data_IF_948684154850
#
_entry.id   IF_948684154850
#
_cell.length_a   1.000
_cell.length_b   1.000
_cell.length_c   1.000
_cell.angle_alpha   90.00
_cell.angle_beta   90.00
_cell.angle_gamma   90.00
#
_symmetry.space_group_name_H-M   'P 1'
#
loop_
_entity.id
_entity.type
_entity.pdbx_description
1 polymer ?
#
# COMPACT_ATOMS: atom_id res chain seq x y z
N UNK A 1 -36.72 10.04 17.25
CA UNK A 1 -37.04 9.59 16.52
C UNK A 1 -37.82 9.97 15.29
N UNK A 2 -37.54 9.96 13.83
CA UNK A 2 -38.11 10.19 12.56
C UNK A 2 -38.50 9.22 11.51
N UNK A 3 -39.41 8.24 11.36
CA UNK A 3 -39.97 8.19 10.24
C UNK A 3 -40.22 8.83 9.58
N UNK A 4 -40.20 8.81 8.75
CA UNK A 4 -40.02 9.13 7.09
C UNK A 4 -40.20 8.24 6.05
N UNK A 5 -41.94 7.93 5.68
CA UNK A 5 -42.56 7.64 5.23
C UNK A 5 -42.18 6.67 4.19
N UNK A 6 -42.06 5.68 4.30
CA UNK A 6 -42.46 4.54 3.66
C UNK A 6 -43.14 4.24 2.67
N UNK A 7 -44.08 4.83 2.62
CA UNK A 7 -45.36 4.85 1.63
C UNK A 7 -44.53 5.61 0.57
N UNK A 8 -43.72 6.77 1.12
CA UNK A 8 -43.69 7.25 -0.47
C UNK A 8 -42.37 6.66 -1.46
N UNK A 9 -41.25 6.15 -0.74
CA UNK A 9 -40.56 5.52 -2.08
C UNK A 9 -41.38 4.28 -2.43
N UNK A 10 -42.46 3.51 -1.74
CA UNK A 10 -43.41 2.62 -2.42
C UNK A 10 -44.15 2.98 -3.27
N UNK A 11 -44.89 4.22 -3.19
CA UNK A 11 -45.31 5.05 -4.32
C UNK A 11 -44.72 5.13 -5.60
N UNK A 12 -43.69 5.84 -5.85
CA UNK A 12 -42.31 6.04 -7.00
C UNK A 12 -42.16 4.41 -7.36
N UNK A 13 -41.69 3.40 -6.53
CA UNK A 13 -41.55 1.96 -7.19
C UNK A 13 -43.03 0.98 -7.29
N UNK A 14 -43.86 1.47 -6.72
CA UNK A 14 -45.22 0.87 -7.53
C UNK A 14 -45.61 1.52 -8.97
N UNK A 15 -45.35 3.11 -8.34
CA UNK A 15 -45.64 3.63 -10.39
C UNK A 15 -44.44 3.25 -11.29
N UNK A 16 -43.34 2.96 -11.10
CA UNK A 16 -41.92 2.31 -11.83
C UNK A 16 -42.88 1.12 -11.87
N UNK A 17 -42.47 0.08 -11.10
CA UNK A 17 -43.35 -1.65 -11.69
C UNK A 17 -44.72 -1.21 -12.37
N UNK A 18 -46.00 -0.54 -12.01
CA UNK A 18 -47.23 -0.20 -12.67
C UNK A 18 -46.61 -0.08 -14.18
N UNK A 19 -45.43 0.71 -14.43
CA UNK A 19 -45.31 0.69 -15.76
C UNK A 19 -44.61 -0.44 -16.62
N UNK A 20 -43.77 -0.71 -16.25
CA UNK A 20 -42.75 -2.24 -16.25
C UNK A 20 -44.30 -3.30 -16.64
N UNK A 21 -45.13 -3.29 -15.72
CA UNK A 21 -46.48 -4.04 -15.94
C UNK A 21 -47.18 -3.66 -16.91
N UNK A 22 -47.39 -2.47 -17.13
CA UNK A 22 -48.37 -2.29 -18.49
C UNK A 22 -47.08 -2.43 -19.90
N UNK A 23 -46.12 -3.04 -19.61
CA UNK A 23 -45.16 -2.89 -20.73
C UNK A 23 -45.15 -4.08 -21.17
N UNK A 24 -45.36 -4.96 -19.50
CA UNK A 24 -45.51 -6.52 -20.22
C UNK A 24 -47.01 -7.15 -20.59
N UNK A 25 -48.06 -5.83 -20.44
CA UNK A 25 -49.53 -6.65 -20.88
C UNK A 25 -49.71 -6.07 -22.44
N UNK A 26 -48.55 -4.82 -22.95
CA UNK A 26 -48.51 -4.41 -24.28
C UNK A 26 -47.42 -5.67 -24.96
N UNK A 27 -46.94 -6.36 -24.39
CA UNK A 27 -46.58 -7.74 -25.30
C UNK A 27 -46.73 -9.01 -25.37
N UNK A 28 -47.94 -9.15 -24.86
CA UNK A 28 -48.71 -10.49 -25.15
C UNK A 28 -49.54 -10.47 -26.47
N UNK A 29 -48.26 -10.18 -27.53
CA UNK A 29 -49.32 -10.28 -28.77
C UNK A 29 -48.25 -11.87 -29.33
N UNK A 30 -48.72 -12.67 -30.15
CA UNK A 30 -48.40 -14.23 -30.21
C UNK A 30 -47.38 -14.69 -30.75
N UNK A 31 -46.69 -13.48 -31.50
CA UNK A 31 -45.48 -13.98 -32.29
C UNK A 31 -44.10 -13.96 -32.07
N UNK A 32 -44.10 -13.48 -30.73
CA UNK A 32 -42.29 -13.65 -30.25
C UNK A 32 -41.68 -14.19 -29.77
N UNK A 33 -41.42 -15.24 -29.84
CA UNK A 33 -41.07 -16.56 -29.10
C UNK A 33 -39.11 -16.12 -29.02
N UNK A 34 -38.96 -14.89 -29.81
CA UNK A 34 -37.49 -14.44 -29.79
C UNK A 34 -37.24 -13.55 -28.12
N UNK A 35 -38.19 -13.08 -27.45
CA UNK A 35 -37.99 -12.19 -26.23
C UNK A 35 -37.90 -12.86 -24.68
N UNK A 36 -38.40 -14.25 -24.90
CA UNK A 36 -38.93 -15.36 -23.68
C UNK A 36 -37.49 -15.72 -22.94
N UNK A 37 -36.37 -15.74 -23.64
CA UNK A 37 -35.37 -15.55 -22.67
C UNK A 37 -34.58 -14.59 -21.88
N UNK A 38 -34.69 -13.54 -22.68
CA UNK A 38 -34.34 -12.09 -22.28
C UNK A 38 -34.98 -11.82 -21.18
N UNK A 39 -36.53 -11.64 -21.35
CA UNK A 39 -37.37 -11.77 -20.27
C UNK A 39 -37.22 -12.47 -18.77
N UNK A 40 -37.01 -13.60 -18.91
CA UNK A 40 -36.81 -14.61 -17.35
C UNK A 40 -35.38 -13.58 -16.97
N UNK A 41 -34.08 -13.74 -17.99
CA UNK A 41 -33.20 -12.99 -17.37
C UNK A 41 -33.31 -11.84 -17.13
N UNK A 42 -33.90 -10.76 -17.25
CA UNK A 42 -34.50 -9.74 -16.72
C UNK A 42 -35.17 -9.44 -15.70
N UNK A 43 -36.37 -10.45 -15.49
CA UNK A 43 -36.70 -11.28 -14.22
C UNK A 43 -36.01 -11.63 -12.96
N UNK A 44 -35.15 -12.66 -13.26
CA UNK A 44 -34.38 -13.08 -12.75
C UNK A 44 -32.75 -11.71 -11.89
N UNK A 45 -32.67 -10.71 -13.02
CA UNK A 45 -32.01 -9.69 -12.33
C UNK A 45 -32.80 -8.55 -11.51
N UNK A 46 -34.14 -8.75 -11.81
CA UNK A 46 -34.95 -7.35 -11.06
C UNK A 46 -35.22 -8.31 -9.90
N UNK A 47 -35.60 -10.04 -9.61
CA UNK A 47 -35.39 -10.54 -8.28
C UNK A 47 -34.17 -10.14 -7.62
N UNK A 48 -33.43 -10.26 -7.62
CA UNK A 48 -32.26 -10.04 -7.33
C UNK A 48 -31.84 -8.64 -6.85
N UNK A 49 -32.12 -7.72 -8.05
CA UNK A 49 -32.21 -5.92 -7.60
C UNK A 49 -33.65 -5.89 -6.35
N UNK A 50 -34.54 -6.72 -6.46
CA UNK A 50 -35.53 -6.46 -5.36
C UNK A 50 -34.81 -6.79 -4.15
N UNK A 51 -34.29 -7.92 -3.81
CA UNK A 51 -33.44 -8.19 -2.43
C UNK A 51 -31.92 -7.41 -2.26
N UNK A 52 -31.50 -7.58 -3.22
CA UNK A 52 -30.14 -6.05 -3.11
C UNK A 52 -30.85 -4.76 -2.64
N UNK A 53 -31.99 -4.53 -2.78
CA UNK A 53 -32.49 -2.94 -2.21
C UNK A 53 -33.40 -3.19 -1.10
N UNK A 54 -33.69 -4.64 -0.39
CA UNK A 54 -34.08 -4.48 0.36
C UNK A 54 -32.53 -4.47 1.68
N UNK A 55 -31.83 -4.21 1.62
CA UNK A 55 -30.74 -4.35 2.55
C UNK A 55 -29.93 -2.86 2.62
N UNK A 56 -30.79 -1.75 1.77
CA UNK A 56 -30.13 -0.45 1.80
C UNK A 56 -30.73 0.39 3.08
N UNK A 57 -30.66 -0.06 4.09
CA UNK A 57 -30.65 1.39 4.88
C UNK A 57 -30.35 2.86 4.57
N UNK A 58 -31.13 3.29 3.56
CA UNK A 58 -30.79 4.83 2.90
C UNK A 58 -31.43 5.40 4.41
N UNK A 59 -30.25 5.92 5.31
CA UNK A 59 -30.35 7.08 6.23
C UNK A 59 -29.90 8.29 5.32
N UNK A 60 -31.44 8.63 4.54
CA UNK A 60 -31.23 10.24 4.15
C UNK A 60 -30.60 11.27 5.77
N UNK A 61 -29.89 10.92 6.26
CA UNK A 61 -29.86 11.98 7.26
C UNK A 61 -29.42 13.05 7.55
N UNK A 62 -30.07 14.24 7.93
CA UNK A 62 -29.70 15.48 8.26
C UNK A 62 -28.52 15.97 9.05
N UNK A 63 -27.98 14.54 9.15
CA UNK A 63 -26.47 14.39 10.35
C UNK A 63 -25.16 14.32 9.22
N UNK A 64 -25.36 15.45 8.21
CA UNK A 64 -23.68 14.93 7.51
C UNK A 64 -22.62 15.63 8.25
N UNK A 65 -22.57 16.86 9.30
CA UNK A 65 -21.56 17.02 9.89
C UNK A 65 -20.65 15.88 10.64
N UNK A 66 -21.79 15.34 11.22
CA UNK A 66 -21.52 14.03 12.06
C UNK A 66 -21.27 13.10 11.25
N UNK A 67 -21.13 12.61 10.46
CA UNK A 67 -20.35 11.60 9.24
C UNK A 67 -19.10 12.11 9.13
N UNK A 68 -19.25 13.41 9.07
CA UNK A 68 -18.11 14.09 8.21
C UNK A 68 -16.68 13.97 8.81
N UNK A 69 -17.58 14.81 10.07
CA UNK A 69 -16.63 14.84 11.93
C UNK A 69 -15.83 13.45 11.79
N UNK A 70 -16.65 12.73 11.84
CA UNK A 70 -16.04 10.65 11.97
C UNK A 70 -15.04 10.51 10.68
N UNK A 71 -15.18 10.64 9.92
CA UNK A 71 -15.08 9.78 8.39
C UNK A 71 -13.13 10.78 8.57
N UNK A 72 -13.43 12.14 8.97
CA UNK A 72 -11.77 12.91 8.46
C UNK A 72 -11.18 12.55 9.85
N UNK A 73 -12.14 12.76 11.06
CA UNK A 73 -11.02 11.88 12.10
C UNK A 73 -10.55 10.89 12.01
N UNK A 74 -11.09 9.39 11.40
CA UNK A 74 -10.36 8.49 11.68
C UNK A 74 -9.57 8.38 10.33
N UNK A 75 -9.51 9.40 9.33
CA UNK A 75 -8.61 9.52 7.86
C UNK A 75 -7.43 10.07 8.69
N UNK A 76 -7.79 10.60 9.13
CA UNK A 76 -6.07 12.03 9.75
C UNK A 76 -5.27 11.29 11.00
N UNK A 77 -6.25 10.78 11.95
CA UNK A 77 -5.19 10.00 13.29
C UNK A 77 -5.42 9.13 13.05
N UNK A 78 -3.42 8.82 13.55
CA UNK A 78 -3.27 7.48 13.19
C UNK A 78 -3.61 6.88 14.45
N UNK A 79 -3.78 7.13 15.83
CA UNK A 79 -3.50 6.84 17.05
C UNK A 79 -5.38 6.84 16.95
N UNK A 80 -6.37 7.06 16.40
CA UNK A 80 -7.86 6.66 16.47
C UNK A 80 -8.43 5.80 15.42
N UNK A 81 -7.11 4.86 14.17
CA UNK A 81 -7.20 4.05 13.62
C UNK A 81 -6.98 3.39 14.69
N UNK A 82 -5.82 3.36 15.02
CA UNK A 82 -5.51 1.85 15.78
C UNK A 82 -6.39 1.84 17.06
N UNK A 83 -6.93 2.57 17.54
CA UNK A 83 -7.71 2.48 19.01
C UNK A 83 -9.18 1.75 18.07
N UNK A 84 -9.70 2.17 17.06
CA UNK A 84 -10.72 1.79 16.63
C UNK A 84 -11.10 0.38 15.99
N UNK A 85 -9.53 0.04 15.54
CA UNK A 85 -9.30 -0.97 14.41
C UNK A 85 -9.81 -0.67 13.21
N UNK A 86 -10.06 0.82 11.95
CA UNK A 86 -10.72 0.90 11.07
C UNK A 86 -9.78 1.57 10.15
N UNK A 87 -10.39 1.42 9.32
CA UNK A 87 -9.38 2.31 7.86
C UNK A 87 -10.37 2.69 6.53
N UNK A 88 -9.68 3.79 6.27
CA UNK A 88 -10.81 4.57 5.60
C UNK A 88 -10.13 4.71 4.14
N UNK A 89 -10.88 3.95 2.97
CA UNK A 89 -10.42 3.44 1.64
C UNK A 89 -11.22 4.88 0.72
N UNK A 90 -10.70 5.29 -0.18
CA UNK A 90 -11.23 6.15 -1.17
C UNK A 90 -11.29 5.64 -2.76
N UNK A 91 -12.45 5.69 -3.32
CA UNK A 91 -12.43 5.28 -4.95
C UNK A 91 -12.81 3.54 -5.38
N UNK A 92 -13.11 3.77 -5.89
CA UNK A 92 -14.07 2.19 -6.09
C UNK A 92 -12.95 0.87 -6.60
N UNK A 93 -11.85 1.34 -6.94
CA UNK A 93 -10.88 0.09 -7.10
C UNK A 93 -10.16 -0.39 -5.77
N UNK A 94 -10.33 0.40 -5.22
CA UNK A 94 -9.29 0.16 -3.53
C UNK A 94 -10.65 -0.38 -2.82
N UNK A 95 -11.36 0.26 -2.43
CA UNK A 95 -12.89 -0.95 -2.07
C UNK A 95 -13.19 -2.22 -2.85
N UNK A 96 -12.82 -1.67 -4.31
CA UNK A 96 -12.94 -3.80 -4.63
C UNK A 96 -11.86 -4.44 -4.48
N UNK A 97 -10.37 -4.27 -4.06
CA UNK A 97 -9.05 -4.60 -4.17
C UNK A 97 -9.80 -5.08 -2.49
N UNK A 98 -10.03 -4.67 -1.78
CA UNK A 98 -10.11 -4.92 -0.40
C UNK A 98 -11.36 -5.94 0.03
N UNK A 99 -12.41 -5.59 -0.72
CA UNK A 99 -14.18 -6.41 -0.46
C UNK A 99 -13.22 -8.25 -1.50
N UNK A 100 -12.25 -7.96 -2.43
CA UNK A 100 -11.72 -9.08 -3.14
C UNK A 100 -11.34 -10.07 -2.36
N UNK A 101 -9.94 -9.42 -1.44
CA UNK A 101 -9.08 -9.58 -0.16
C UNK A 101 -10.27 -10.03 1.21
N UNK A 102 -10.95 -10.19 1.26
CA UNK A 102 -12.48 -10.59 2.17
C UNK A 102 -12.36 -9.56 3.41
N UNK A 103 -11.77 -8.08 3.26
CA UNK A 103 -12.04 -7.10 4.05
C UNK A 103 -13.42 -6.75 4.15
N UNK A 104 -14.03 -6.24 5.85
CA UNK A 104 -14.77 -5.92 6.04
C UNK A 104 -15.28 -4.86 6.09
N UNK A 105 -16.02 -4.78 4.96
CA UNK A 105 -17.07 -2.78 4.85
C UNK A 105 -17.62 -2.83 5.81
N UNK A 106 -17.54 -1.39 6.74
CA UNK A 106 -18.74 -0.97 7.97
C UNK A 106 -19.77 -0.45 7.09
N UNK A 107 -19.17 0.79 6.74
CA UNK A 107 -20.05 1.92 6.03
C UNK A 107 -19.39 2.20 4.48
N UNK A 108 -20.40 2.36 3.51
CA UNK A 108 -20.09 2.86 2.49
C UNK A 108 -21.09 4.27 2.35
N UNK A 109 -20.02 5.18 1.38
CA UNK A 109 -20.67 6.33 1.79
C UNK A 109 -20.80 6.68 -0.59
N UNK A 110 -21.56 6.88 -0.66
CA UNK A 110 -21.47 7.49 -2.70
C UNK A 110 -22.17 8.40 -2.97
N UNK A 111 -22.24 9.26 -3.91
CA UNK A 111 -22.77 10.04 -4.35
C UNK A 111 -23.39 9.65 -5.75
N UNK A 112 -23.24 8.92 -6.57
CA UNK A 112 -23.74 8.15 -7.28
C UNK A 112 -24.18 6.64 -7.35
N UNK A 113 -25.48 6.19 -8.15
CA UNK A 113 -25.13 4.80 -8.14
C UNK A 113 -24.17 4.29 -8.89
N UNK A 114 -23.98 5.09 -10.01
CA UNK A 114 -22.67 4.46 -10.57
C UNK A 114 -21.31 4.12 -10.24
N UNK A 115 -21.41 4.59 -9.05
CA UNK A 115 -19.99 4.42 -7.82
C UNK A 115 -20.42 2.91 -7.59
N UNK A 116 -21.39 2.53 -7.41
CA UNK A 116 -21.54 1.25 -6.67
C UNK A 116 -21.42 -0.28 -7.87
N UNK A 117 -21.44 0.40 -8.93
CA UNK A 117 -21.77 -0.49 -10.03
C UNK A 117 -20.23 -1.44 -10.36
N UNK A 118 -20.18 -2.45 -10.65
CA UNK A 118 -19.03 -3.65 -10.04
C UNK A 118 -18.14 -3.36 -9.10
N UNK A 119 -18.93 -3.19 -7.70
CA UNK A 119 -18.92 -3.67 -6.79
C UNK A 119 -19.33 -4.98 -6.55
N UNK A 120 -18.38 -5.86 -5.40
CA UNK A 120 -18.99 -6.89 -5.52
C UNK A 120 -20.14 -7.00 -3.89
N UNK A 121 -21.49 -6.74 -4.74
CA UNK A 121 -22.63 -6.61 -3.63
C UNK A 121 -23.21 -7.39 -2.66
N UNK A 122 -22.81 -9.12 -3.55
CA UNK A 122 -22.84 -9.67 -1.85
C UNK A 122 -21.91 -9.94 -1.03
N UNK A 123 -20.95 -9.43 -0.87
CA UNK A 123 -19.82 -8.80 -0.38
C UNK A 123 -20.43 -7.40 0.67
N UNK A 124 -21.50 -7.18 0.38
CA UNK A 124 -21.97 -5.87 1.14
C UNK A 124 -23.21 -6.08 1.87
N UNK A 125 -23.87 -7.29 2.16
CA UNK A 125 -24.82 -7.36 2.80
C UNK A 125 -25.15 -7.09 4.38
N UNK A 126 -23.99 -6.92 4.88
CA UNK A 126 -24.13 -6.56 6.11
C UNK A 126 -23.27 -5.16 6.57
N UNK A 127 -22.89 -4.22 5.48
CA UNK A 127 -22.66 -2.96 5.06
C UNK A 127 -23.70 -1.68 5.28
N UNK A 128 -23.41 -0.84 5.86
CA UNK A 128 -24.21 0.27 6.07
C UNK A 128 -24.17 1.06 4.61
N UNK A 129 -25.00 1.54 3.71
CA UNK A 129 -24.58 1.71 2.29
C UNK A 129 -25.82 3.40 2.42
N UNK A 130 -24.98 4.71 2.63
CA UNK A 130 -25.25 5.31 2.81
C UNK A 130 -25.22 6.59 1.07
N UNK A 131 -26.32 7.61 0.57
CA UNK A 131 -26.22 8.43 -0.03
C UNK A 131 -25.92 9.34 0.64
N UNK A 132 -25.05 10.24 -0.12
CA UNK A 132 -24.66 11.11 0.11
C UNK A 132 -24.97 12.56 -1.40
N UNK A 133 -24.71 13.81 -0.93
CA UNK A 133 -24.89 14.61 -2.13
C UNK A 133 -23.59 14.97 -2.66
N UNK A 134 -23.43 15.19 -4.11
CA UNK A 134 -21.98 15.31 -4.35
C UNK A 134 -21.34 16.55 -4.04
N UNK A 135 -22.39 18.03 -3.75
CA UNK A 135 -21.53 18.96 -3.25
C UNK A 135 -21.21 19.11 -1.71
N UNK A 136 -21.41 17.97 -0.94
CA UNK A 136 -20.90 17.81 0.45
C UNK A 136 -19.21 18.10 0.84
N UNK A 137 -18.86 19.04 0.75
CA UNK A 137 -17.48 19.69 0.63
C UNK A 137 -16.79 19.07 1.36
N UNK A 138 -16.97 18.67 2.70
CA UNK A 138 -16.14 18.71 3.69
C UNK A 138 -15.39 16.82 4.08
N UNK A 139 -16.64 15.54 3.06
CA UNK A 139 -16.19 14.33 3.25
C UNK A 139 -14.98 14.56 2.37
N UNK A 140 -15.28 15.14 0.92
CA UNK A 140 -14.35 14.94 0.05
C UNK A 140 -12.88 15.83 -0.24
N UNK A 141 -12.68 16.78 0.66
CA UNK A 141 -12.10 17.81 0.09
C UNK A 141 -10.45 17.61 -0.12
N UNK A 142 -9.70 16.36 0.94
CA UNK A 142 -8.86 16.11 0.85
C UNK A 142 -8.67 14.46 -0.78
N UNK A 143 -9.88 14.28 -0.72
CA UNK A 143 -9.65 12.64 -1.76
C UNK A 143 -10.46 13.66 -2.86
N UNK A 144 -9.70 12.81 -3.88
CA UNK A 144 -10.21 13.27 -5.64
C UNK A 144 -11.42 13.32 -5.86
N UNK A 145 -12.08 14.10 -6.32
CA UNK A 145 -13.26 14.37 -6.36
C UNK A 145 -13.99 13.75 -7.42
N UNK A 146 -13.15 13.03 -8.27
CA UNK A 146 -13.24 11.89 -9.39
C UNK A 146 -13.97 10.84 -8.77
N UNK A 147 -13.94 10.40 -7.55
CA UNK A 147 -13.77 9.22 -6.65
C UNK A 147 -14.95 8.63 -6.48
N UNK A 148 -16.03 9.27 -6.35
CA UNK A 148 -17.42 9.39 -6.05
C UNK A 148 -18.23 8.48 -4.82
N UNK A 149 -17.10 7.68 -4.07
CA UNK A 149 -17.10 6.10 -2.86
C UNK A 149 -15.79 6.43 -2.13
N UNK A 150 -16.49 6.75 -0.47
CA UNK A 150 -15.55 6.05 0.73
C UNK A 150 -16.03 5.47 1.01
N UNK A 151 -15.66 4.48 1.41
CA UNK A 151 -15.45 3.18 2.89
C UNK A 151 -15.03 3.56 3.85
N UNK A 152 -15.85 2.86 5.19
CA UNK A 152 -14.80 2.73 6.21
C UNK A 152 -14.85 0.90 6.11
N UNK A 153 -13.60 0.40 6.28
CA UNK A 153 -13.44 -1.23 6.59
C UNK A 153 -13.13 -1.33 8.18
N UNK A 154 -13.22 -2.34 8.70
CA UNK A 154 -12.32 -3.19 9.57
C UNK A 154 -10.96 -2.87 9.27
N UNK A 155 -9.98 -2.68 10.23
CA UNK A 155 -8.55 -3.04 9.42
C UNK A 155 -8.26 -4.27 9.50
N UNK A 156 -7.76 -4.88 8.03
CA UNK A 156 -7.76 -6.09 8.10
C UNK A 156 -6.11 -6.70 9.23
N UNK A 157 -6.24 -7.69 9.65
CA UNK A 157 -5.20 -8.19 10.24
C UNK A 157 -4.31 -8.57 9.71
N UNK A 158 -3.10 -8.52 9.70
CA UNK A 158 -1.84 -8.90 8.60
C UNK A 158 -1.75 -11.00 8.50
N UNK A 159 -2.19 -11.90 9.89
CA UNK A 159 -2.45 -13.22 9.58
C UNK A 159 -3.41 -13.99 8.79
N UNK A 160 -4.47 -12.77 8.22
CA UNK A 160 -5.40 -12.79 7.41
C UNK A 160 -5.52 -12.54 5.92
N UNK A 161 -4.12 -11.91 5.62
CA UNK A 161 -3.85 -11.25 4.27
C UNK A 161 -2.84 -12.45 4.23
N UNK A 162 -3.29 -13.02 2.57
CA UNK A 162 -2.56 -13.98 2.10
C UNK A 162 -2.25 -13.59 0.61
N UNK A 163 -1.84 -14.27 -0.51
CA UNK A 163 -1.43 -14.14 -1.52
C UNK A 163 -2.69 -14.91 -1.85
N UNK A 164 -3.91 -14.64 -3.00
CA UNK A 164 -4.91 -15.44 -3.61
C UNK A 164 -3.73 -16.48 -4.22
N UNK A 165 -3.65 -17.49 -4.09
CA UNK A 165 -2.43 -18.87 -5.13
C UNK A 165 -3.26 -18.84 -6.04
N UNK A 166 -4.65 -18.81 -6.29
CA UNK A 166 -5.60 -18.66 -7.72
C UNK A 166 -5.32 -17.37 -8.58
N UNK A 167 -4.96 -16.28 -8.15
CA UNK A 167 -5.05 -15.11 -8.19
C UNK A 167 -3.85 -14.47 -9.03
N UNK A 168 -2.43 -14.84 -8.08
CA UNK A 168 -1.03 -14.40 -8.18
C UNK A 168 -0.13 -15.64 -7.70
N UNK A 169 -0.51 -16.76 -7.73
CA UNK A 169 0.22 -17.81 -7.75
C UNK A 169 1.07 -18.08 -6.05
N UNK A 170 1.64 -18.62 -6.04
CA UNK A 170 2.57 -18.62 -4.47
C UNK A 170 3.40 -17.55 -4.55
N UNK A 171 3.60 -17.05 -3.48
CA UNK A 171 4.84 -16.04 -3.22
C UNK A 171 6.12 -16.90 -3.06
N UNK A 172 7.37 -15.79 -3.78
CA UNK A 172 8.55 -16.50 -3.14
C UNK A 172 8.97 -15.97 -1.75
N UNK A 173 10.02 -17.10 -1.31
CA UNK A 173 10.70 -17.09 -0.15
C UNK A 173 11.37 -16.07 0.57
N UNK A 174 10.71 -14.83 -0.06
CA UNK A 174 11.03 -13.16 -0.21
C UNK A 174 10.63 -12.14 1.18
N UNK A 175 10.93 -11.99 2.07
CA UNK A 175 10.23 -10.92 3.30
C UNK A 175 11.20 -9.40 2.56
N UNK A 176 10.37 -8.44 2.49
CA UNK A 176 10.71 -7.39 2.42
C UNK A 176 10.92 -6.42 4.25
N UNK A 177 12.15 -5.76 4.43
CA UNK A 177 11.99 -5.16 5.95
C UNK A 177 12.42 -3.40 5.77
N UNK A 178 11.41 -2.95 5.82
CA UNK A 178 12.01 -1.40 5.48
C UNK A 178 12.05 -1.07 6.76
N UNK A 179 13.00 0.23 6.89
CA UNK A 179 13.91 0.02 8.04
C UNK A 179 13.79 2.26 8.33
N UNK A 180 12.89 2.20 9.03
CA UNK A 180 12.34 3.71 8.93
C UNK A 180 12.29 4.50 8.12
N UNK A 181 11.22 4.32 7.00
CA UNK A 181 11.09 4.81 5.54
C UNK A 181 9.90 5.66 6.03
N UNK A 182 10.10 7.14 6.11
CA UNK A 182 9.31 7.79 6.42
C UNK A 182 8.38 8.80 5.05
N UNK A 183 8.69 9.02 4.14
CA UNK A 183 8.01 9.00 3.05
C UNK A 183 6.53 8.00 2.71
N UNK A 184 5.61 8.95 2.77
CA UNK A 184 4.44 8.05 2.38
C UNK A 184 4.44 7.21 0.93
N UNK A 185 5.17 8.35 0.08
CA UNK A 185 5.36 7.73 -1.26
C UNK A 185 6.34 6.96 -1.69
N UNK A 186 7.14 6.74 -0.83
CA UNK A 186 8.49 6.12 -1.28
C UNK A 186 7.98 4.63 -0.19
N UNK A 187 7.38 4.51 0.41
CA UNK A 187 6.59 3.29 1.42
C UNK A 187 5.78 2.57 0.66
N UNK A 188 4.32 3.69 -0.32
CA UNK A 188 3.41 2.96 -1.23
C UNK A 188 4.64 2.44 -2.77
N UNK A 189 5.15 2.86 -2.71
CA UNK A 189 5.87 2.38 -4.80
C UNK A 189 6.47 0.93 -3.51
N UNK A 190 7.30 1.14 -2.85
CA UNK A 190 8.26 -0.29 -2.05
C UNK A 190 7.37 -1.43 -1.59
N UNK A 191 5.56 -0.94 -1.60
CA UNK A 191 4.80 -1.34 -1.02
C UNK A 191 4.10 -2.25 -2.37
N UNK A 192 4.40 -1.65 -3.30
CA UNK A 192 3.63 -2.46 -4.76
C UNK A 192 4.36 -2.99 -5.25
N UNK A 193 6.35 -2.68 -5.33
CA UNK A 193 7.15 -3.43 -6.19
C UNK A 193 7.34 -4.64 -4.63
N UNK A 194 6.81 -4.88 -3.55
CA UNK A 194 7.30 -5.83 -2.93
C UNK A 194 6.02 -7.14 -3.43
N UNK A 195 4.94 -6.63 -3.76
CA UNK A 195 3.19 -7.04 -4.12
C UNK A 195 3.31 -7.12 -5.72
N UNK A 196 4.02 -7.08 -6.48
CA UNK A 196 4.17 -7.31 -7.63
C UNK A 196 5.72 -8.18 -7.78
N UNK A 197 6.31 -7.84 -6.98
CA UNK A 197 7.78 -9.41 -6.64
C UNK A 197 7.39 -10.72 -6.10
N UNK A 198 5.79 -10.39 -5.87
CA UNK A 198 5.38 -11.49 -5.23
C UNK A 198 6.31 -12.05 -3.49
N UNK A 199 6.95 -10.69 -2.85
CA UNK A 199 7.31 -10.85 -1.85
C UNK A 199 6.08 -11.65 -0.82
N UNK A 200 6.81 -12.86 -0.17
CA UNK A 200 6.22 -13.20 1.31
C UNK A 200 5.67 -12.50 2.27
N UNK A 201 5.67 -11.47 2.26
CA UNK A 201 5.87 -10.28 3.39
C UNK A 201 6.43 -9.65 3.58
N UNK A 202 5.98 -8.37 3.95
CA UNK A 202 6.32 -6.68 4.51
C UNK A 202 6.34 -6.81 5.95
N UNK A 203 7.53 -6.17 6.72
CA UNK A 203 7.92 -5.92 7.88
C UNK A 203 8.23 -4.41 7.79
N UNK A 204 7.52 -3.77 8.80
CA UNK A 204 8.03 -1.88 8.63
C UNK A 204 8.51 -2.06 10.57
N UNK A 205 9.70 -1.33 10.55
CA UNK A 205 10.47 -0.90 11.77
C UNK A 205 9.29 -0.07 12.45
N UNK A 206 9.92 -0.16 13.72
CA UNK A 206 9.23 1.72 14.62
C UNK A 206 9.90 2.56 13.79
N UNK A 207 9.36 3.29 13.44
CA UNK A 207 9.55 4.76 13.04
C UNK A 207 9.16 4.96 11.21
N UNK A 208 8.70 3.83 10.62
CA UNK A 208 7.94 4.01 9.74
C UNK A 208 6.87 4.66 9.75
N UNK A 209 6.41 5.29 8.53
CA UNK A 209 4.88 6.22 8.29
C UNK A 209 3.75 5.08 7.98
N UNK A 210 2.82 5.67 8.72
CA UNK A 210 1.93 5.15 8.70
C UNK A 210 1.18 4.17 7.89
N UNK A 211 1.45 3.08 7.25
CA UNK A 211 1.00 2.41 6.42
C UNK A 211 -0.49 2.37 5.90
N UNK A 212 -1.27 2.53 6.88
CA UNK A 212 -3.32 2.53 6.90
C UNK A 212 -3.02 4.07 6.51
N UNK A 213 -2.77 5.13 6.59
CA UNK A 213 -2.87 6.44 6.60
C UNK A 213 -3.24 6.45 4.69
N UNK A 214 -4.22 7.83 4.49
CA UNK A 214 -4.64 7.93 3.54
C UNK A 214 -4.40 7.78 1.96
N UNK A 215 -2.91 8.57 2.31
CA UNK A 215 -1.52 8.81 1.24
C UNK A 215 -0.83 7.57 0.67
N UNK A 216 -0.62 6.98 1.79
CA UNK A 216 0.14 5.86 1.17
C UNK A 216 -1.47 4.75 0.22
N UNK A 217 -2.31 4.51 1.64
CA UNK A 217 -3.11 3.72 0.63
C UNK A 217 -3.51 3.71 -0.80
N UNK A 218 -3.92 5.05 -1.18
CA UNK A 218 -4.00 5.22 -2.38
C UNK A 218 -2.72 5.09 -3.39
N UNK A 219 -1.33 5.63 -3.28
CA UNK A 219 -0.11 5.67 -3.60
C UNK A 219 0.24 3.99 -3.84
N UNK A 220 -0.43 3.19 -2.65
CA UNK A 220 0.06 1.64 -3.12
C UNK A 220 -0.88 1.09 -3.92
N UNK A 221 -1.63 1.60 -4.54
CA UNK A 221 -3.11 1.10 -5.34
C UNK A 221 -3.39 -0.53 -4.68
N UNK A 222 -3.75 -0.45 -3.26
CA UNK A 222 -4.21 -2.12 -3.10
C UNK A 222 -3.25 -3.18 -2.58
N UNK A 223 -2.01 -2.88 -2.46
CA UNK A 223 -0.85 -3.85 -2.12
C UNK A 223 -1.08 -4.52 -0.97
N UNK A 224 -1.86 -3.33 -0.28
CA UNK A 224 -2.10 -3.84 1.33
C UNK A 224 -3.14 -5.17 1.37
N UNK A 225 -3.91 -5.20 0.34
CA UNK A 225 -4.99 -6.18 0.48
C UNK A 225 -4.33 -7.88 -0.43
N UNK A 226 -3.21 -7.45 -1.12
CA UNK A 226 -2.58 -8.82 -1.59
C UNK A 226 -1.28 -9.25 -0.72
N UNK A 227 -0.43 -8.64 -0.12
CA UNK A 227 0.57 -9.38 0.97
C UNK A 227 0.35 -9.07 2.33
N UNK A 228 0.62 -9.82 3.49
CA UNK A 228 0.77 -9.10 4.62
C UNK A 228 1.94 -8.16 4.90
N UNK A 229 1.33 -7.17 5.77
CA UNK A 229 1.82 -6.07 5.90
C UNK A 229 2.05 -5.84 7.46
N UNK A 230 3.40 -5.90 8.08
CA UNK A 230 3.18 -5.99 9.38
C UNK A 230 3.83 -4.84 10.12
N UNK A 231 3.11 -3.64 10.71
CA UNK A 231 3.46 -2.51 11.20
C UNK A 231 4.45 -2.10 12.21
N UNK A 232 4.90 -1.15 12.99
CA UNK A 232 5.36 -0.96 14.23
C UNK A 232 5.90 -1.79 14.93
N UNK A 233 7.29 -3.20 14.28
CA UNK A 233 8.05 -3.94 14.82
C UNK A 233 9.09 -3.44 15.40
N UNK A 234 9.42 -3.29 16.53
CA UNK A 234 11.26 -3.48 16.91
C UNK A 234 12.14 -4.53 16.87
N UNK A 235 13.38 -3.99 16.17
CA UNK A 235 14.53 -5.11 15.76
C UNK A 235 14.15 -6.12 16.56
N UNK A 236 14.02 -6.24 17.62
CA UNK A 236 14.06 -7.54 18.25
C UNK A 236 13.03 -8.79 17.78
N UNK A 237 12.34 -7.94 17.59
CA UNK A 237 10.44 -8.59 16.81
C UNK A 237 10.17 -9.45 15.54
N UNK A 238 11.48 -8.32 14.46
CA UNK A 238 12.22 -9.11 13.19
C UNK A 238 12.10 -10.47 13.31
N UNK A 239 12.60 -11.05 13.97
CA UNK A 239 13.34 -12.23 14.13
C UNK A 239 11.80 -13.58 13.77
N UNK A 240 11.25 -12.85 15.01
CA UNK A 240 10.21 -14.08 15.41
C UNK A 240 9.24 -13.38 13.84
N UNK A 241 9.26 -13.14 13.05
CA UNK A 241 8.23 -12.96 11.83
C UNK A 241 8.94 -13.50 10.68
N UNK A 242 10.34 -14.41 10.66
CA UNK A 242 11.21 -15.05 10.15
C UNK A 242 11.24 -16.66 10.29
N UNK A 243 11.44 -17.02 9.28
CA UNK A 243 12.11 -18.90 9.25
C UNK A 243 13.07 -18.46 10.02
N UNK A 244 13.93 -19.35 10.84
CA UNK A 244 14.79 -19.29 11.85
C UNK A 244 16.48 -19.79 10.80
N UNK A 245 16.28 -20.60 9.91
CA UNK A 245 16.71 -20.55 8.52
C UNK A 245 16.67 -19.54 7.31
N UNK A 246 16.36 -18.44 8.06
CA UNK A 246 16.31 -17.11 6.91
C UNK A 246 17.94 -16.40 6.96
N UNK A 247 18.02 -15.82 6.17
CA UNK A 247 19.27 -14.84 5.78
C UNK A 247 18.90 -13.58 5.06
N UNK A 248 19.15 -12.60 6.43
CA UNK A 248 18.93 -11.22 5.90
C UNK A 248 19.94 -10.16 5.28
N UNK A 249 20.00 -9.81 4.28
CA UNK A 249 20.60 -8.74 3.32
C UNK A 249 19.90 -7.69 3.61
N UNK A 250 20.82 -6.66 3.37
CA UNK A 250 20.75 -5.19 3.32
C UNK A 250 21.10 -4.32 2.24
N UNK A 251 20.03 -3.33 1.81
CA UNK A 251 20.34 -2.42 0.42
C UNK A 251 21.07 -1.41 1.11
N UNK A 252 22.52 -1.64 0.42
CA UNK A 252 23.62 -0.27 1.08
C UNK A 252 24.40 -0.04 -0.29
N UNK A 253 24.88 1.50 -0.27
CA UNK A 253 25.60 1.64 -0.99
C UNK A 253 27.22 2.31 -0.34
N UNK A 254 27.94 1.79 0.64
CA UNK A 254 28.77 1.88 1.53
C UNK A 254 29.74 1.02 0.53
N UNK A 255 30.49 1.38 -0.14
CA UNK A 255 31.70 1.00 -0.61
C UNK A 255 32.84 1.12 0.22
N UNK A 256 32.65 0.13 1.50
CA UNK A 256 33.91 -0.21 1.73
C UNK A 256 34.09 -0.94 0.78
N UNK A 257 35.80 -0.83 0.19
CA UNK A 257 36.63 -1.44 -1.10
C UNK A 257 36.11 -2.29 -1.14
N UNK A 258 35.25 -3.15 -2.34
CA UNK A 258 35.31 -4.37 -2.92
C UNK A 258 36.86 -4.36 -3.37
N UNK A 259 37.82 -5.21 -2.96
CA UNK A 259 39.22 -5.41 -3.11
C UNK A 259 39.40 -5.78 -4.61
N UNK A 260 39.53 -4.82 -5.54
CA UNK A 260 39.05 -4.93 -6.92
C UNK A 260 41.10 -5.19 -6.56
N UNK A 261 41.60 -6.18 -7.00
CA UNK A 261 43.15 -5.73 -7.13
C UNK A 261 43.41 -5.24 -8.18
N UNK A 262 44.45 -4.03 -8.19
CA UNK A 262 44.81 -3.58 -9.09
C UNK A 262 44.69 -1.62 -9.08
N UNK A 263 45.65 -1.20 -7.99
CA UNK A 263 45.68 0.68 -8.13
C UNK A 263 45.36 1.59 -8.90
N UNK A 264 44.49 1.99 -8.48
CA UNK A 264 44.07 3.71 -8.52
C UNK A 264 43.36 4.11 -7.67
N UNK A 265 43.93 4.31 -6.02
CA UNK A 265 43.41 5.42 -4.83
C UNK A 265 43.26 7.07 -5.77
N UNK A 266 42.37 7.03 -5.78
CA UNK A 266 41.37 8.81 -5.94
C UNK A 266 40.90 8.83 -4.36
N UNK A 267 41.39 10.08 -4.23
CA UNK A 267 40.98 10.76 -3.08
C UNK A 267 39.48 10.83 -2.97
N UNK A 268 38.24 10.53 -2.56
CA UNK A 268 37.25 11.04 -1.70
C UNK A 268 37.32 12.73 -1.18
N UNK A 269 37.52 13.23 -2.05
CA UNK A 269 36.69 15.13 -1.85
C UNK A 269 35.45 15.22 -1.29
N UNK A 270 34.52 15.43 -0.46
CA UNK A 270 33.59 15.53 -0.11
C UNK A 270 33.72 17.14 -0.59
N UNK A 271 32.48 17.42 -1.87
CA UNK A 271 32.01 18.67 -2.42
C UNK A 271 31.04 18.74 -1.80
N UNK A 272 30.45 20.06 -1.10
CA UNK A 272 29.00 20.25 -1.15
C UNK A 272 28.40 20.45 -1.85
N UNK A 273 27.27 20.34 -1.98
CA UNK A 273 25.76 20.88 -3.78
C UNK A 273 26.12 21.93 -4.24
N UNK A 274 26.52 23.54 -3.51
CA UNK A 274 26.84 24.74 -3.16
C UNK A 274 27.90 25.37 -4.39
N UNK A 275 28.51 24.17 -5.11
CA UNK A 275 29.31 24.38 -6.13
C UNK A 275 28.88 24.84 -7.62
N UNK A 276 27.76 24.22 -7.89
CA UNK A 276 27.07 24.00 -9.28
C UNK A 276 26.30 25.46 -9.77
N UNK A 277 26.97 26.81 -10.52
CA UNK A 277 26.80 27.88 -10.55
C UNK A 277 25.76 27.73 -11.59
N UNK A 278 24.78 28.26 -11.87
CA UNK A 278 23.18 29.09 -12.64
C UNK A 278 23.05 29.85 -12.07
N UNK A 279 23.63 31.00 -11.51
CA UNK A 279 22.72 32.32 -11.54
C UNK A 279 24.07 33.60 -11.23
N UNK A 280 23.50 34.68 -12.51
CA UNK A 280 24.89 35.67 -12.04
C UNK A 280 24.27 36.50 -11.20
N UNK A 281 24.81 37.07 -10.19
CA UNK A 281 24.49 37.92 -9.47
C UNK A 281 26.07 38.50 -8.45
N UNK A 282 26.27 39.71 -8.61
CA UNK A 282 26.71 40.64 -8.00
C UNK A 282 27.90 40.19 -6.67
N UNK A 283 29.19 40.73 -6.88
CA UNK A 283 30.38 40.29 -6.07
C UNK A 283 29.82 41.65 -4.97
N UNK A 284 30.36 40.43 -3.53
CA UNK A 284 30.83 41.79 -2.16
C UNK A 284 31.29 40.86 -1.66
N UNK A 285 32.36 41.16 -1.29
CA UNK A 285 33.49 40.51 -0.26
C UNK A 285 33.33 41.07 1.23
N UNK A 286 32.71 39.97 2.01
CA UNK A 286 32.55 40.17 3.37
C UNK A 286 33.45 39.01 3.94
N UNK A 287 34.67 39.24 4.53
CA UNK A 287 35.33 38.22 5.05
C UNK A 287 34.62 38.45 6.80
N UNK A 288 33.96 37.31 7.05
CA UNK A 288 33.32 36.23 8.25
C UNK A 288 33.98 34.89 8.33
N UNK A 289 35.14 35.13 9.18
CA UNK A 289 35.34 33.78 9.93
C UNK A 289 34.23 33.60 11.01
N UNK A 290 34.41 31.80 10.78
CA UNK A 290 33.46 30.89 11.51
C UNK A 290 34.61 30.18 12.00
N UNK A 291 34.97 30.12 13.65
CA UNK A 291 35.40 28.93 14.39
C UNK A 291 35.10 27.88 14.46
N UNK A 292 35.85 26.60 13.79
CA UNK A 292 35.33 25.39 13.76
C UNK A 292 35.37 25.01 15.65
N UNK A 293 33.53 24.89 15.84
CA UNK A 293 33.76 23.95 17.05
C UNK A 293 31.89 23.42 16.95
N UNK A 294 32.02 22.49 16.93
CA UNK A 294 31.49 21.17 17.05
C UNK A 294 32.01 19.89 16.93
N UNK A 295 32.99 19.48 17.37
CA UNK A 295 33.53 18.03 17.82
C UNK A 295 32.21 17.73 17.87
N UNK A 296 32.00 16.88 17.19
CA UNK A 296 30.53 15.49 17.40
C UNK A 296 31.40 14.60 17.69
N UNK A 297 31.85 13.74 18.75
CA UNK A 297 32.90 12.88 19.49
C UNK A 297 32.88 11.33 18.51
N UNK A 298 33.68 11.00 17.94
CA UNK A 298 33.92 9.74 17.37
C UNK A 298 34.31 8.57 18.52
N UNK A 299 33.64 8.02 19.57
CA UNK A 299 33.72 7.19 20.35
C UNK A 299 32.61 5.76 20.28
N UNK A 300 32.74 4.91 19.29
CA UNK A 300 32.84 3.35 19.98
C UNK A 300 33.57 2.44 19.06
N UNK A 301 34.79 2.17 19.35
CA UNK A 301 35.66 1.23 19.03
C UNK A 301 34.13 -0.67 18.74
N UNK A 302 33.62 -0.52 18.16
CA UNK A 302 33.12 -1.98 17.63
C UNK A 302 33.79 -3.01 16.78
N UNK A 303 34.66 -3.34 17.25
CA UNK A 303 35.74 -4.12 16.81
C UNK A 303 34.95 -5.65 15.85
N UNK A 304 33.58 -5.55 15.58
CA UNK A 304 32.67 -6.31 14.48
C UNK A 304 33.31 -6.50 13.15
N UNK A 305 33.12 -7.53 12.45
CA UNK A 305 33.65 -7.70 11.42
C UNK A 305 32.24 -6.90 10.11
N UNK A 306 33.15 -6.13 9.40
CA UNK A 306 32.45 -5.29 8.70
C UNK A 306 31.71 -6.09 8.00
N UNK A 307 30.46 -5.99 7.81
CA UNK A 307 28.99 -6.67 6.48
C UNK A 307 29.93 -7.04 5.68
N UNK A 308 30.35 -7.69 4.93
CA UNK A 308 30.67 -8.31 3.62
C UNK A 308 29.90 -7.33 2.65
N UNK A 309 30.61 -6.54 1.40
CA UNK A 309 29.36 -6.36 0.57
C UNK A 309 30.07 -7.05 -0.67
N UNK A 310 28.81 -7.23 -1.54
CA UNK A 310 28.74 -7.66 -3.10
C UNK A 310 27.36 -6.89 -3.94
N UNK A 311 27.97 -7.09 -4.90
CA UNK A 311 27.11 -6.76 -6.03
C UNK A 311 25.61 -7.48 -6.30
N UNK A 312 24.65 -6.63 -6.74
CA UNK A 312 23.04 -6.99 -6.43
C UNK A 312 22.82 -8.53 -7.33
N UNK A 313 23.43 -8.67 -8.31
CA UNK A 313 23.69 -9.42 -9.22
C UNK A 313 24.04 -10.86 -8.89
N UNK A 314 25.08 -11.22 -8.05
CA UNK A 314 25.50 -12.17 -7.45
C UNK A 314 24.50 -12.87 -6.68
N UNK A 315 24.26 -14.02 -6.85
CA UNK A 315 23.31 -14.98 -5.92
C UNK A 315 23.84 -14.77 -4.78
N UNK A 316 22.26 -14.08 -4.06
CA UNK A 316 22.28 -13.70 -2.63
C UNK A 316 21.09 -14.20 -1.98
N UNK A 317 20.24 -15.11 -2.97
CA UNK A 317 18.77 -15.61 -2.31
C UNK A 317 19.34 -16.84 -1.38
N UNK A 318 18.43 -17.81 -0.92
CA UNK A 318 18.35 -18.83 -0.11
C UNK A 318 17.06 -19.10 -0.21
N UNK A 319 16.95 -20.58 0.81
CA UNK A 319 15.30 -20.74 1.20
C UNK A 319 14.57 -20.01 1.56
N UNK A 320 14.73 -18.82 2.58
CA UNK A 320 14.19 -17.69 2.90
C UNK A 320 15.08 -16.37 3.62
N UNK A 321 14.53 -15.52 2.30
CA UNK A 321 15.45 -14.52 2.29
C UNK A 321 14.87 -13.22 2.96
N UNK A 322 15.74 -12.16 4.32
CA UNK A 322 15.17 -11.36 4.10
C UNK A 322 15.92 -10.27 3.47
N UNK A 323 15.23 -9.06 2.79
CA UNK A 323 15.68 -7.70 1.96
C UNK A 323 15.77 -6.69 3.09
N UNK A 324 16.55 -5.77 3.37
CA UNK A 324 16.01 -4.40 4.19
C UNK A 324 16.59 -3.32 3.86
N UNK A 325 15.73 -2.41 3.61
CA UNK A 325 15.78 -1.14 2.81
C UNK A 325 15.56 0.17 3.77
N UNK A 326 16.47 0.99 3.85
CA UNK A 326 17.03 1.62 4.57
C UNK A 326 15.66 3.37 4.29
N UNK A 327 15.75 4.13 4.96
CA UNK A 327 15.22 5.31 5.08
C UNK A 327 15.98 6.42 4.54
N UNK A 328 15.16 7.67 3.84
CA UNK A 328 15.81 8.22 3.08
C UNK A 328 17.02 9.38 3.46
N UNK A 329 16.87 9.65 5.20
CA UNK A 329 17.58 10.65 5.58
C UNK A 329 18.89 9.90 6.63
N UNK A 330 18.41 8.62 7.08
CA UNK A 330 19.74 8.16 7.57
C UNK A 330 19.55 6.83 7.23
N UNK A 331 19.51 6.36 6.18
CA UNK A 331 19.95 4.89 5.83
C UNK A 331 19.39 3.71 6.75
N UNK A 332 20.24 2.92 6.85
CA UNK A 332 20.04 1.84 7.58
C UNK A 332 20.84 1.63 9.09
N UNK A 333 19.76 1.08 10.11
CA UNK A 333 19.86 0.99 11.02
C UNK A 333 21.16 0.48 11.54
N UNK A 334 21.81 0.52 12.78
CA UNK A 334 23.04 -0.32 13.62
C UNK A 334 22.45 -1.81 13.30
N UNK A 335 20.97 -1.87 14.16
CA UNK A 335 20.21 -3.26 14.29
C UNK A 335 20.09 -3.91 12.84
N UNK A 336 19.98 -3.15 11.64
CA UNK A 336 19.80 -3.91 10.48
C UNK A 336 21.17 -4.97 10.05
N UNK A 337 22.08 -3.62 10.22
CA UNK A 337 23.66 -4.46 9.69
C UNK A 337 23.81 -5.35 11.14
N UNK A 338 23.89 -5.57 12.02
CA UNK A 338 24.09 -6.31 13.26
C UNK A 338 22.78 -7.56 12.59
N UNK A 339 21.49 -7.68 12.40
CA UNK A 339 20.54 -8.60 12.10
C UNK A 339 21.08 -9.50 10.96
N UNK A 340 21.91 -8.65 9.96
CA UNK A 340 22.16 -8.84 8.51
C UNK A 340 23.60 -10.27 9.00
N UNK A 341 24.38 -9.58 9.85
CA UNK A 341 25.54 -9.89 9.94
C UNK A 341 25.75 -11.38 10.90
N UNK A 342 24.32 -11.16 11.56
CA UNK A 342 24.09 -12.55 12.33
C UNK A 342 23.37 -13.92 11.77
N UNK A 343 22.61 -13.40 10.32
CA UNK A 343 22.35 -14.43 9.77
C UNK A 343 23.04 -14.49 8.64
N UNK A 344 23.93 -14.36 8.70
CA UNK A 344 25.09 -13.78 7.59
C UNK A 344 24.62 -13.69 6.24
N UNK A 345 24.05 -12.77 6.48
CA UNK A 345 23.82 -11.81 5.02
C UNK A 345 24.87 -11.22 4.42
N UNK A 346 24.44 -10.13 3.68
CA UNK A 346 25.55 -9.20 2.85
C UNK A 346 25.08 -7.85 3.09
N UNK A 347 26.10 -7.00 2.82
CA UNK A 347 25.44 -5.22 2.13
C UNK A 347 25.39 -5.87 0.30
N UNK A 348 24.06 -5.77 -0.09
CA UNK A 348 24.40 -5.45 -1.24
C UNK A 348 24.31 -4.00 -2.35
N UNK A 349 24.92 -3.99 -3.14
CA UNK A 349 25.17 -3.16 -3.96
C UNK A 349 24.84 -2.73 -4.98
N UNK A 350 24.17 -1.63 -5.40
CA UNK A 350 23.98 -1.49 -6.95
C UNK A 350 24.79 -0.49 -7.09
N UNK A 351 25.77 -0.92 -8.52
CA UNK A 351 26.27 0.27 -9.29
C UNK A 351 25.72 0.79 -9.63
N UNK A 352 26.44 2.40 -9.69
CA UNK A 352 26.36 3.97 -9.93
C UNK A 352 27.05 4.55 -10.71
N UNK A 353 27.00 5.29 -11.53
CA UNK A 353 27.43 6.07 -12.13
C UNK A 353 28.53 7.27 -11.17
N UNK A 354 30.08 7.45 -11.86
CA UNK A 354 30.86 8.40 -10.45
C UNK A 354 30.05 9.45 -10.30
N UNK A 355 29.99 10.37 -9.10
CA UNK A 355 29.37 11.51 -8.98
C UNK A 355 27.26 11.39 -8.34
N UNK A 356 26.84 10.08 -8.44
CA UNK A 356 25.68 9.55 -8.01
C UNK A 356 25.60 8.99 -6.69
N UNK A 357 25.50 9.74 -5.62
CA UNK A 357 25.65 9.39 -4.40
C UNK A 357 24.68 7.97 -3.78
N UNK A 358 23.63 8.11 -4.24
CA UNK A 358 22.66 7.09 -4.04
C UNK A 358 21.01 7.35 -4.43
N UNK A 359 20.49 6.19 -4.83
CA UNK A 359 19.06 5.57 -5.78
C UNK A 359 17.63 6.34 -4.49
N UNK A 360 16.90 6.42 -4.84
CA UNK A 360 15.49 7.08 -3.86
C UNK A 360 15.40 5.27 -3.80
N UNK A 361 14.99 5.40 -2.09
CA UNK A 361 14.75 3.93 -1.67
C UNK A 361 13.82 3.05 -2.24
N UNK A 362 12.62 3.47 -2.65
CA UNK A 362 11.89 2.47 -3.78
C UNK A 362 12.24 2.14 -4.95
N UNK A 363 13.16 2.96 -5.49
CA UNK A 363 14.09 2.41 -6.86
C UNK A 363 15.02 1.36 -6.45
N UNK A 364 15.52 1.27 -5.73
CA UNK A 364 16.65 0.08 -4.95
C UNK A 364 15.66 -1.09 -4.66
N UNK A 365 15.06 -1.01 -3.76
CA UNK A 365 13.76 -2.14 -3.48
C UNK A 365 13.44 -2.47 -4.44
N UNK A 366 12.76 -1.69 -5.80
CA UNK A 366 12.46 -2.67 -6.72
C UNK A 366 13.52 -3.32 -7.56
N UNK A 367 14.56 -2.70 -7.76
CA UNK A 367 16.06 -3.57 -8.44
C UNK A 367 15.96 -4.65 -7.87
N UNK A 368 16.13 -4.67 -6.38
CA UNK A 368 16.75 -5.88 -5.73
C UNK A 368 15.69 -6.59 -5.25
N UNK A 369 14.30 -6.33 -5.16
CA UNK A 369 13.03 -7.14 -5.10
C UNK A 369 13.18 -8.24 -6.85
N UNK A 370 12.85 -7.38 -7.72
CA UNK A 370 12.71 -8.36 -8.76
C UNK A 370 13.90 -8.80 -9.61
N UNK A 371 15.64 -8.56 -8.78
CA UNK A 371 16.76 -9.73 -9.17
C UNK A 371 16.53 -10.72 -8.15
N UNK A 372 16.29 -10.67 -7.08
CA UNK A 372 15.97 -11.77 -5.97
C UNK A 372 14.63 -12.68 -6.27
N UNK A 373 13.96 -11.82 -6.63
CA UNK A 373 12.84 -12.93 -7.42
C UNK A 373 13.36 -14.01 -8.81
N UNK A 374 13.93 -13.35 -9.21
CA UNK A 374 14.43 -13.94 -10.26
C UNK A 374 15.90 -15.38 -10.18
N UNK A 375 16.49 -14.71 -9.20
CA UNK A 375 17.35 -15.90 -8.50
C UNK A 375 16.42 -16.63 -7.63
N UNK A 376 15.47 -16.62 -7.15
CA UNK A 376 14.29 -17.24 -6.45
C UNK A 376 13.84 -18.83 -7.41
N UNK A 377 13.31 -18.05 -8.61
CA UNK A 377 12.97 -18.73 -9.36
C UNK A 377 13.81 -19.91 -9.99
N UNK A 378 14.72 -19.32 -10.33
CA UNK A 378 15.78 -20.26 -11.18
C UNK A 378 16.55 -21.07 -9.97
N UNK A 379 16.34 -20.97 -8.80
CA UNK A 379 16.81 -21.71 -7.82
C UNK A 379 15.61 -23.08 -7.97
N UNK A 380 14.27 -22.66 -7.38
CA UNK A 380 13.19 -23.43 -7.30
C UNK A 380 13.25 -24.23 -8.59
N UNK A 381 13.79 -23.68 -9.79
CA UNK A 381 14.02 -24.96 -11.58
C UNK A 381 14.95 -25.19 -10.81
N UNK A 382 16.18 -25.24 -10.57
CA UNK A 382 17.14 -26.08 -10.25
C UNK A 382 16.70 -27.42 -9.50
N UNK A 383 16.17 -26.81 -7.78
CA UNK A 383 15.68 -27.86 -7.12
C UNK A 383 14.46 -29.03 -7.44
N UNK A 384 13.63 -28.67 -8.94
CA UNK A 384 12.78 -29.67 -9.08
C UNK A 384 13.44 -30.30 -10.50
N UNK A 385 14.80 -30.00 -11.63
CA UNK A 385 15.27 -30.61 -12.23
C UNK A 385 15.96 -31.67 -11.32
#
# INVERSE_FOLDING_TARGET
MCFLNIKACQHIMLHQIHKIMIFKKASYDPFNKFWGEKIQKLSFCILHLVDVVFTVKCHLTFNLHCICRRLVSIARSKKLREQQGKVVLEGKRLIRSALDAGAVAQTVYFSSVDALRELPLDKLSRTSIVKVRKEDPKIWSDLDISKNIIAIFKRPEASHLTFSEEKYGKPVPLTLICDNVRDPGNLAAVLRSAAAAGCHSVLLTKGCVDVWEPKVLRAAMGAHFCLPVIPSLTWSDIPSHLPKTATIHVADNCSTTLTEDNNTVIPQQQKKPSDYGWVRGHQYPRKVEYEDDDFCGFEDYDSGKSLETQYYYIDWVARHTGLVIGGESHGLSREALRLAERTGGRRLLIPMVYGVDSLNSAMAASILLFEGRKQLLSLAEKIRS
#
